data_IF_472639634429
#
_entry.id   IF_472639634429
#
_cell.length_a   1.000
_cell.length_b   1.000
_cell.length_c   1.000
_cell.angle_alpha   90.00
_cell.angle_beta   90.00
_cell.angle_gamma   90.00
#
_symmetry.space_group_name_H-M   'P 1'
#
loop_
_entity.id
_entity.type
_entity.pdbx_description
1 polymer ?
#
# COMPACT_ATOMS: atom_id res chain seq x y z
N UNK A 1 -17.66 -23.95 0.96
CA UNK A 1 -18.69 -23.89 0.61
C UNK A 1 -18.66 -22.92 -0.61
N UNK A 2 -18.42 -23.61 -1.57
CA UNK A 2 -17.89 -22.51 -2.82
C UNK A 2 -19.29 -22.99 -3.74
N UNK A 3 -20.26 -21.77 -3.59
CA UNK A 3 -21.34 -21.44 -4.20
C UNK A 3 -21.39 -21.85 -5.73
N UNK A 4 -22.31 -22.69 -6.37
CA UNK A 4 -22.26 -22.82 -7.89
C UNK A 4 -21.55 -21.29 -8.34
N UNK A 5 -22.21 -19.97 -7.70
CA UNK A 5 -22.43 -18.57 -8.29
C UNK A 5 -20.44 -18.48 -8.11
N UNK A 6 -19.53 -19.03 -7.69
CA UNK A 6 -17.91 -18.71 -7.57
C UNK A 6 -17.84 -19.51 -8.76
N UNK A 7 -17.93 -20.48 -9.23
CA UNK A 7 -18.09 -21.52 -10.20
C UNK A 7 -17.71 -21.05 -11.89
N UNK A 8 -18.70 -20.04 -11.92
CA UNK A 8 -19.45 -19.46 -12.78
C UNK A 8 -18.82 -18.04 -13.14
N UNK A 9 -18.04 -17.42 -12.08
CA UNK A 9 -17.76 -16.21 -12.19
C UNK A 9 -16.14 -16.53 -12.30
N UNK A 10 -15.53 -16.52 -13.41
CA UNK A 10 -14.08 -16.78 -13.24
C UNK A 10 -12.95 -15.84 -13.05
N UNK A 11 -13.32 -15.25 -11.99
CA UNK A 11 -12.31 -14.74 -11.15
C UNK A 11 -11.91 -14.53 -10.01
N UNK A 12 -11.23 -14.94 -9.11
CA UNK A 12 -11.16 -15.22 -7.80
C UNK A 12 -10.33 -13.94 -7.27
N UNK A 13 -10.96 -13.22 -6.11
CA UNK A 13 -10.13 -12.21 -5.30
C UNK A 13 -9.46 -13.06 -3.73
N UNK A 14 -8.48 -13.38 -4.13
CA UNK A 14 -7.68 -14.22 -3.10
C UNK A 14 -6.99 -13.33 -1.83
N UNK A 15 -8.25 -13.72 -0.79
CA UNK A 15 -7.99 -12.50 0.15
C UNK A 15 -7.87 -13.47 1.59
N UNK A 16 -7.98 -14.47 1.60
CA UNK A 16 -7.37 -15.22 2.70
C UNK A 16 -6.31 -15.67 3.46
N UNK A 17 -4.65 -14.84 2.57
CA UNK A 17 -3.90 -15.14 3.19
C UNK A 17 -2.80 -16.53 3.19
N UNK A 18 -3.81 -17.24 2.56
CA UNK A 18 -2.72 -19.00 2.65
C UNK A 18 -2.47 -19.10 0.87
N UNK A 19 -2.74 -18.10 0.19
CA UNK A 19 -2.45 -18.52 -0.88
C UNK A 19 -1.53 -17.75 -1.89
N UNK A 20 -1.03 -17.17 -0.62
CA UNK A 20 -0.29 -15.63 -1.59
C UNK A 20 1.27 -16.16 -2.25
N UNK A 21 1.20 -17.21 -3.36
CA UNK A 21 2.19 -17.49 -4.45
C UNK A 21 1.68 -17.85 -5.39
N UNK A 22 2.08 -17.53 -6.75
CA UNK A 22 1.59 -18.09 -7.70
C UNK A 22 1.20 -19.14 -8.16
N UNK A 23 1.82 -20.48 -7.60
CA UNK A 23 1.88 -21.47 -7.48
C UNK A 23 0.80 -22.07 -6.70
N UNK A 24 0.51 -21.76 -5.61
CA UNK A 24 -0.73 -22.10 -4.63
C UNK A 24 -2.27 -21.56 -5.45
N UNK A 25 -1.80 -20.14 -5.92
CA UNK A 25 -3.01 -19.19 -6.12
C UNK A 25 -3.84 -20.38 -7.45
N UNK A 26 -2.41 -20.66 -8.00
CA UNK A 26 -2.96 -21.62 -9.72
C UNK A 26 -4.02 -22.64 -9.32
N UNK A 27 -4.04 -23.36 -7.58
CA UNK A 27 -4.98 -24.15 -7.31
C UNK A 27 -6.34 -23.91 -7.85
N UNK A 28 -6.97 -22.42 -8.01
CA UNK A 28 -8.37 -22.09 -7.78
C UNK A 28 -8.33 -22.27 -9.35
N UNK A 29 -7.76 -22.46 -10.59
CA UNK A 29 -8.11 -22.82 -11.89
C UNK A 29 -8.38 -24.15 -11.90
N UNK A 30 -7.90 -25.16 -10.98
CA UNK A 30 -8.53 -26.65 -11.01
C UNK A 30 -10.34 -25.81 -10.55
N UNK A 31 -10.54 -25.36 -10.08
CA UNK A 31 -11.95 -24.89 -9.92
C UNK A 31 -12.95 -23.89 -10.61
N UNK A 32 -12.04 -24.18 -12.31
CA UNK A 32 -12.61 -23.26 -13.22
C UNK A 32 -12.24 -21.72 -12.94
N UNK A 33 -11.56 -21.14 -12.15
CA UNK A 33 -11.25 -19.73 -11.87
C UNK A 33 -10.55 -19.49 -13.65
N UNK A 34 -10.42 -18.07 -14.03
CA UNK A 34 -9.49 -17.96 -15.48
C UNK A 34 -8.54 -17.23 -14.76
N UNK A 35 -8.76 -15.95 -13.70
CA UNK A 35 -7.60 -15.52 -12.87
C UNK A 35 -7.63 -15.42 -11.89
N UNK A 36 -6.59 -14.74 -10.85
CA UNK A 36 -6.44 -14.92 -9.49
C UNK A 36 -6.25 -13.37 -9.07
N UNK A 37 -6.59 -13.04 -8.31
CA UNK A 37 -6.33 -11.86 -8.12
C UNK A 37 -5.72 -11.77 -6.38
N UNK A 38 -4.23 -11.15 -5.96
CA UNK A 38 -3.92 -11.45 -4.38
C UNK A 38 -4.06 -10.13 -4.05
N UNK A 39 -5.03 -10.32 -2.92
CA UNK A 39 -4.81 -8.69 -1.94
C UNK A 39 -3.85 -9.30 -1.01
N UNK A 40 -2.75 -9.30 -1.31
CA UNK A 40 -1.75 -9.35 -0.64
C UNK A 40 -0.08 -9.10 -1.29
N UNK A 41 0.92 -8.84 -0.85
CA UNK A 41 1.77 -9.26 -1.78
C UNK A 41 2.34 -10.47 -2.04
N UNK A 42 3.00 -10.88 -3.37
CA UNK A 42 3.49 -12.17 -3.49
C UNK A 42 4.42 -12.77 -2.70
N UNK A 43 4.57 -13.61 -2.24
CA UNK A 43 5.67 -14.35 -1.32
C UNK A 43 7.10 -15.02 -1.98
N UNK A 44 6.78 -15.10 -3.54
CA UNK A 44 7.32 -15.26 -4.43
C UNK A 44 8.10 -14.32 -5.54
N UNK A 45 8.72 -14.35 -6.40
CA UNK A 45 9.23 -13.44 -7.19
C UNK A 45 8.74 -13.28 -8.22
N UNK A 46 8.08 -14.44 -8.87
CA UNK A 46 7.63 -14.25 -9.87
C UNK A 46 5.92 -13.80 -9.89
N UNK A 47 5.26 -13.79 -8.75
CA UNK A 47 4.39 -13.03 -8.86
C UNK A 47 3.83 -11.62 -9.30
N UNK A 48 3.63 -10.93 -10.81
CA UNK A 48 3.53 -9.78 -10.79
C UNK A 48 3.24 -9.35 -10.24
N UNK A 49 3.62 -7.54 -9.38
CA UNK A 49 2.67 -6.82 -8.58
C UNK A 49 2.44 -5.71 -9.09
N UNK A 50 1.50 -4.78 -8.77
CA UNK A 50 0.73 -4.01 -9.33
C UNK A 50 0.23 -2.55 -8.56
N UNK A 51 0.54 -1.76 -8.48
CA UNK A 51 -0.09 -0.60 -8.24
C UNK A 51 -1.03 0.67 -8.75
N UNK A 52 -2.01 0.83 -8.66
CA UNK A 52 -2.65 1.77 -9.39
C UNK A 52 -2.04 2.65 -9.64
N UNK A 53 -1.93 4.05 -10.70
CA UNK A 53 -1.21 4.85 -10.78
C UNK A 53 0.42 5.06 -10.91
N UNK A 54 0.68 3.90 -11.02
CA UNK A 54 2.58 3.04 -10.53
C UNK A 54 2.76 2.38 -12.05
N UNK A 55 2.27 1.37 -11.89
CA UNK A 55 2.86 0.54 -12.93
C UNK A 55 1.70 -0.75 -13.89
N UNK A 56 0.18 -0.06 -13.73
CA UNK A 56 -1.14 -0.60 -13.83
C UNK A 56 -1.19 -0.48 -15.01
N UNK A 57 -0.25 0.28 -16.01
CA UNK A 57 -0.02 0.19 -17.52
C UNK A 57 0.63 -0.95 -18.03
N UNK A 58 1.14 -1.40 -17.33
CA UNK A 58 1.98 -3.15 -17.63
C UNK A 58 1.29 -3.90 -17.56
N UNK A 59 0.25 -4.10 -16.59
CA UNK A 59 -0.95 -5.17 -16.83
C UNK A 59 -1.59 -5.93 -18.17
N UNK A 60 -0.80 -6.57 -18.11
CA UNK A 60 -1.52 -7.82 -19.86
C UNK A 60 -2.60 -8.49 -19.77
N UNK A 61 -3.48 -8.49 -20.28
CA UNK A 61 -4.90 -9.60 -20.45
C UNK A 61 -4.61 -11.06 -20.34
N UNK A 62 -3.13 -11.72 -20.27
CA UNK A 62 -2.67 -13.21 -20.36
C UNK A 62 -2.48 -13.43 -19.00
N UNK A 63 -2.14 -12.39 -18.44
CA UNK A 63 -1.70 -12.52 -16.65
C UNK A 63 -2.74 -13.30 -16.12
N UNK A 64 -2.44 -14.24 -15.56
CA UNK A 64 -3.41 -15.65 -14.82
C UNK A 64 -3.29 -15.28 -13.29
N UNK A 65 -2.59 -14.70 -12.85
CA UNK A 65 -2.06 -14.66 -11.65
C UNK A 65 -1.40 -13.17 -11.22
N UNK A 66 -1.97 -12.30 -10.81
CA UNK A 66 -1.32 -10.81 -10.05
C UNK A 66 -1.80 -10.43 -8.81
N UNK A 67 -0.55 -9.73 -8.22
CA UNK A 67 -1.31 -9.18 -7.19
C UNK A 67 -1.06 -7.52 -6.66
N UNK A 68 -2.12 -6.99 -5.89
CA UNK A 68 -2.79 -6.00 -5.51
C UNK A 68 -1.64 -5.19 -4.68
N UNK A 69 -0.23 -5.54 -4.36
CA UNK A 69 0.39 -5.34 -3.20
C UNK A 69 -0.25 -5.59 -2.13
N UNK A 70 0.48 -4.37 -1.08
CA UNK A 70 -0.46 -4.06 0.36
C UNK A 70 -1.08 -3.08 0.26
N UNK A 71 -1.86 -2.31 1.36
CA UNK A 71 -2.34 -1.35 1.75
C UNK A 71 -1.49 -0.25 1.88
N UNK A 72 -0.75 -0.20 2.38
CA UNK A 72 0.53 0.70 2.84
C UNK A 72 1.72 0.64 1.64
N UNK A 73 1.58 -0.27 1.17
CA UNK A 73 2.45 -0.30 -0.51
C UNK A 73 1.76 0.70 -1.65
N UNK A 74 0.12 0.62 -1.80
CA UNK A 74 -0.73 1.27 -2.63
C UNK A 74 -0.56 2.90 -1.68
N UNK A 75 -0.46 3.29 -0.88
CA UNK A 75 0.10 4.82 -0.11
C UNK A 75 0.83 4.85 -0.74
N UNK A 76 2.08 3.86 0.03
CA UNK A 76 3.36 5.22 -0.39
C UNK A 76 3.80 5.11 -1.73
N UNK A 77 3.58 3.89 -2.48
CA UNK A 77 4.49 3.76 -3.66
C UNK A 77 3.74 5.12 -5.05
N UNK A 78 2.70 5.17 -4.84
CA UNK A 78 2.28 6.66 -5.36
C UNK A 78 2.94 7.99 -5.23
N UNK A 79 2.88 8.46 -3.91
CA UNK A 79 3.76 9.20 -3.12
C UNK A 79 5.10 9.38 -3.50
N UNK A 80 5.93 8.16 -2.90
CA UNK A 80 7.06 7.79 -3.73
C UNK A 80 7.74 8.14 -5.04
N UNK A 81 6.36 7.81 -6.20
CA UNK A 81 6.76 7.79 -8.02
C UNK A 81 6.78 9.42 -7.55
N UNK A 82 5.97 10.19 -7.69
CA UNK A 82 5.68 11.75 -7.65
C UNK A 82 7.20 12.46 -7.06
N UNK A 83 7.79 11.92 -6.39
CA UNK A 83 8.46 12.45 -5.38
C UNK A 83 9.67 11.84 -6.23
N UNK A 84 9.90 10.79 -6.89
CA UNK A 84 11.37 10.48 -7.68
C UNK A 84 11.45 10.98 -8.66
N UNK A 85 9.85 10.89 -9.17
CA UNK A 85 9.91 11.78 -10.59
C UNK A 85 10.56 12.95 -10.81
N UNK A 86 10.22 13.99 -9.76
CA UNK A 86 10.50 15.73 -9.81
C UNK A 86 11.59 15.72 -8.92
N UNK A 87 12.13 15.15 -7.74
CA UNK A 87 13.42 15.38 -6.96
C UNK A 87 13.97 14.40 -7.09
N UNK A 88 14.15 13.03 -7.37
CA UNK A 88 14.87 11.88 -7.27
C UNK A 88 14.77 11.41 -5.56
N UNK A 89 14.59 10.54 -5.34
CA UNK A 89 14.82 9.45 -3.86
C UNK A 89 16.16 9.25 -4.12
N UNK A 90 17.29 9.56 -3.14
CA UNK A 90 18.60 9.02 -3.43
C UNK A 90 18.17 7.27 -1.71
N UNK A 91 17.72 8.22 -1.04
CA UNK A 91 17.57 6.77 0.41
C UNK A 91 16.28 7.65 1.02
N UNK A 92 15.32 6.38 1.17
CA UNK A 92 14.37 6.77 2.38
C UNK A 92 13.89 5.77 3.38
N UNK A 93 13.68 6.30 4.47
CA UNK A 93 13.48 5.22 5.34
C UNK A 93 11.66 5.47 5.63
N UNK A 94 10.91 4.41 5.88
CA UNK A 94 9.35 4.66 6.18
C UNK A 94 9.01 3.96 7.27
N UNK A 95 8.05 4.61 8.00
CA UNK A 95 7.06 4.32 8.96
C UNK A 95 5.66 4.18 8.76
N UNK A 96 5.28 3.09 9.26
CA UNK A 96 3.58 2.96 9.18
C UNK A 96 3.04 2.92 10.27
N UNK A 97 1.92 4.21 11.14
CA UNK A 97 1.33 4.00 12.16
C UNK A 97 0.00 3.36 11.57
N UNK A 98 -0.10 1.92 11.65
CA UNK A 98 -1.01 1.63 11.16
C UNK A 98 -2.31 0.81 12.36
N UNK A 99 -3.18 0.97 12.07
CA UNK A 99 -4.48 0.39 11.84
C UNK A 99 -4.92 -0.98 12.94
N UNK A 100 -5.62 -1.56 13.29
CA UNK A 100 -5.65 -2.92 14.01
C UNK A 100 -5.95 -3.57 12.86
N UNK A 101 -5.56 -4.64 12.54
CA UNK A 101 -6.11 -5.49 11.52
C UNK A 101 -6.19 -7.25 12.38
N UNK A 102 -6.87 -7.66 11.69
CA UNK A 102 -7.12 -9.12 11.81
C UNK A 102 -6.08 -10.02 12.59
N UNK A 103 -4.79 -9.92 12.25
CA UNK A 103 -3.29 -10.02 12.69
C UNK A 103 -3.07 -10.39 14.02
N UNK A 104 -3.57 -8.49 14.83
CA UNK A 104 -3.24 -8.35 15.99
C UNK A 104 -4.66 -9.36 16.90
N UNK A 105 -3.55 -9.26 18.02
CA UNK A 105 -4.40 -9.86 19.16
C UNK A 105 -5.36 -9.11 19.75
N UNK A 106 -6.69 -9.52 20.13
CA UNK A 106 -7.51 -8.89 21.58
C UNK A 106 -6.78 -8.99 22.47
N UNK A 107 -6.76 -10.11 22.76
CA UNK A 107 -6.09 -10.26 24.42
C UNK A 107 -4.35 -10.68 24.12
N UNK A 108 -4.17 -10.63 24.97
CA UNK A 108 -2.17 -11.42 25.21
C UNK A 108 -2.57 -12.81 25.25
N UNK A 109 -1.74 -13.38 23.72
CA UNK A 109 -1.73 -14.69 23.19
C UNK A 109 -0.46 -15.35 23.09
N UNK A 110 -0.61 -16.20 22.25
CA UNK A 110 0.40 -16.99 21.70
C UNK A 110 0.87 -16.36 20.52
N UNK A 111 2.32 -15.84 20.59
CA UNK A 111 2.42 -15.13 19.48
C UNK A 111 4.12 -15.75 18.25
N UNK A 112 3.86 -17.33 18.72
CA UNK A 112 4.88 -18.25 18.21
C UNK A 112 6.28 -17.45 17.58
N UNK A 113 6.76 -17.04 16.87
CA UNK A 113 8.38 -16.86 16.86
C UNK A 113 8.59 -15.29 17.65
N UNK A 114 7.61 -14.30 16.84
CA UNK A 114 7.45 -12.92 17.09
C UNK A 114 6.78 -12.51 18.07
N UNK A 115 7.11 -12.07 19.31
CA UNK A 115 6.49 -12.55 20.73
C UNK A 115 5.51 -11.06 20.73
N UNK A 116 5.82 -9.89 20.02
CA UNK A 116 5.41 -8.26 19.79
C UNK A 116 4.37 -9.07 19.55
N UNK A 117 3.71 -10.17 18.33
CA UNK A 117 2.66 -10.36 17.43
C UNK A 117 1.34 -11.08 18.37
N UNK A 118 1.83 -11.53 19.85
CA UNK A 118 1.54 -12.32 20.72
C UNK A 118 0.14 -10.99 21.80
N UNK A 119 1.13 -9.98 21.65
CA UNK A 119 0.63 -9.03 22.48
C UNK A 119 -0.72 -8.45 22.17
N UNK A 120 -1.78 -8.08 22.83
CA UNK A 120 -2.98 -7.51 22.80
C UNK A 120 -2.97 -6.00 22.07
N UNK A 121 -3.79 -5.78 20.85
CA UNK A 121 -3.66 -4.52 20.56
C UNK A 121 -4.10 -3.27 21.60
N UNK A 122 -4.85 -4.00 22.49
CA UNK A 122 -5.83 -2.63 22.71
C UNK A 122 -4.78 -2.22 24.37
N UNK A 123 -4.68 -0.83 24.16
CA UNK A 123 -3.37 -0.14 25.00
C UNK A 123 -2.31 -0.32 25.17
N UNK A 124 -2.08 -0.83 23.26
CA UNK A 124 -0.31 -1.21 23.33
C UNK A 124 -0.50 -0.29 21.52
N UNK A 125 1.50 0.05 21.85
CA UNK A 125 1.73 0.33 20.58
C UNK A 125 2.82 -0.97 20.32
N UNK A 126 2.83 -1.65 19.23
CA UNK A 126 3.07 -2.84 18.91
C UNK A 126 4.30 -2.36 17.30
N UNK A 127 5.56 -2.50 17.61
CA UNK A 127 6.14 -2.60 16.53
C UNK A 127 6.27 -3.63 15.42
N UNK A 128 6.31 -3.78 14.33
CA UNK A 128 5.80 -4.93 13.37
C UNK A 128 6.93 -4.89 12.17
N UNK A 129 7.38 -5.79 11.57
CA UNK A 129 8.14 -6.00 10.21
C UNK A 129 7.28 -5.54 9.01
N UNK A 130 7.07 -4.62 8.50
CA UNK A 130 6.73 -4.24 7.17
C UNK A 130 7.39 -4.67 5.95
N UNK A 131 7.11 -5.28 4.65
CA UNK A 131 7.41 -5.46 3.72
C UNK A 131 7.06 -4.47 2.38
N UNK A 132 6.50 -3.06 2.74
CA UNK A 132 5.90 -2.70 2.23
C UNK A 132 6.58 -1.93 1.42
N UNK A 133 8.06 -0.98 2.25
CA UNK A 133 8.83 0.02 1.30
C UNK A 133 9.68 -0.82 0.46
N UNK A 134 10.18 -2.21 0.75
CA UNK A 134 10.81 -2.91 0.18
C UNK A 134 9.92 -3.26 -1.42
N UNK A 135 8.25 -3.53 -1.11
CA UNK A 135 7.71 -3.55 -2.04
C UNK A 135 7.55 -2.70 -3.63
N UNK A 136 7.67 -1.49 -2.83
CA UNK A 136 7.76 0.02 -3.72
C UNK A 136 9.43 -0.43 -4.73
N UNK A 137 9.96 -1.07 -4.71
CA UNK A 137 11.02 -1.26 -5.21
C UNK A 137 10.85 -2.44 -6.34
N UNK A 138 9.87 -3.03 -6.05
CA UNK A 138 9.06 -3.92 -7.30
C UNK A 138 8.60 -3.22 -8.26
N UNK A 139 7.53 -2.30 -7.84
CA UNK A 139 6.58 -1.63 -8.78
C UNK A 139 7.45 -0.09 -9.31
N UNK A 140 8.50 0.35 -8.76
CA UNK A 140 9.29 1.08 -9.18
C UNK A 140 10.79 0.90 -9.15
N UNK A 141 11.43 0.51 -10.36
CA UNK A 141 12.44 -0.37 -10.71
C UNK A 141 13.89 0.60 -10.00
N UNK A 142 13.33 1.94 -9.99
CA UNK A 142 14.70 3.13 -9.53
C UNK A 142 14.47 3.08 -7.95
N UNK A 143 13.65 2.67 -7.28
CA UNK A 143 14.01 2.97 -5.75
C UNK A 143 14.41 1.12 -5.21
N UNK A 144 14.68 0.38 -6.00
CA UNK A 144 14.93 -1.24 -5.65
C UNK A 144 16.33 -0.51 -4.47
N UNK A 145 16.75 -0.97 -3.09
CA UNK A 145 17.75 -1.19 -2.76
C UNK A 145 17.14 -0.06 -2.06
N UNK A 146 16.97 1.25 -2.13
CA UNK A 146 17.22 2.32 -1.76
C UNK A 146 15.69 2.79 -0.91
N UNK A 147 14.98 1.90 -0.30
CA UNK A 147 13.83 1.94 0.56
C UNK A 147 14.13 0.87 1.66
N UNK A 148 13.73 1.32 3.27
CA UNK A 148 13.10 0.43 3.66
C UNK A 148 12.21 0.74 4.71
N UNK A 149 11.14 -0.21 5.54
CA UNK A 149 10.42 0.62 6.38
C UNK A 149 9.91 -0.41 7.81
N UNK A 150 9.49 0.23 8.26
CA UNK A 150 8.63 -0.74 9.71
C UNK A 150 7.40 -0.31 10.08
N UNK A 151 6.67 -0.73 10.60
CA UNK A 151 5.05 -0.72 11.53
C UNK A 151 5.06 -0.69 12.73
N UNK A 152 4.20 0.75 13.13
CA UNK A 152 3.72 0.74 14.68
C UNK A 152 2.31 0.26 14.17
N UNK A 153 1.20 -1.11 14.85
CA UNK A 153 0.29 -1.41 15.32
C UNK A 153 -0.33 -0.57 16.52
N UNK A 154 -1.07 0.36 16.25
CA UNK A 154 -1.83 1.07 17.48
C UNK A 154 -3.47 0.74 17.51
N UNK A 155 -4.13 0.92 18.64
CA UNK A 155 -5.29 0.41 19.22
C UNK A 155 -6.53 1.52 18.00
N UNK A 156 -6.42 2.02 16.84
CA UNK A 156 -7.47 2.17 15.99
C UNK A 156 -7.62 1.33 14.99
N UNK A 157 -9.13 1.44 14.66
CA UNK A 157 -10.08 0.75 14.57
C UNK A 157 -9.65 0.83 12.23
N UNK A 158 -9.20 1.89 12.34
CA UNK A 158 -9.24 2.10 11.01
C UNK A 158 -8.27 3.69 10.27
N UNK A 159 -8.20 3.91 9.01
CA UNK A 159 -6.90 4.60 8.58
C UNK A 159 -5.70 4.54 9.38
N UNK A 160 -4.78 4.53 8.26
CA UNK A 160 -3.21 4.61 8.78
C UNK A 160 -2.53 5.83 8.12
N UNK A 161 -1.18 5.68 8.69
CA UNK A 161 -0.41 7.14 8.08
C UNK A 161 0.83 6.36 7.95
N UNK A 162 1.56 6.42 6.54
CA UNK A 162 2.68 6.75 6.50
C UNK A 162 3.42 7.44 6.47
N UNK A 163 4.28 7.34 7.16
CA UNK A 163 5.54 8.85 7.64
C UNK A 163 6.56 8.03 6.72
N UNK A 164 7.30 8.62 5.56
CA UNK A 164 8.08 8.95 4.16
C UNK A 164 9.24 9.81 4.91
N UNK A 165 10.26 9.47 5.70
CA UNK A 165 11.35 10.40 5.35
C UNK A 165 12.43 9.82 4.18
N UNK A 166 12.84 11.16 3.86
CA UNK A 166 13.52 10.71 2.10
C UNK A 166 14.87 11.65 2.12
N UNK A 167 15.92 11.50 1.67
CA UNK A 167 16.82 12.52 1.06
C UNK A 167 16.72 12.34 -0.37
N UNK A 168 16.42 13.37 -0.74
CA UNK A 168 16.27 13.57 -2.29
C UNK A 168 18.06 14.31 -2.68
N UNK A 169 17.88 13.88 -4.58
CA UNK A 169 18.77 14.20 -5.37
C UNK A 169 19.11 15.45 -5.58
N UNK A 170 17.36 16.00 -5.82
CA UNK A 170 17.75 17.58 -5.86
C UNK A 170 17.25 19.14 -5.11
N UNK A 171 18.02 19.51 -4.66
CA UNK A 171 17.64 20.90 -3.74
C UNK A 171 16.18 21.05 -3.68
N UNK A 172 15.52 21.35 -3.31
CA UNK A 172 14.12 21.86 -3.14
C UNK A 172 13.33 22.77 -2.03
N UNK A 173 12.32 23.12 -2.17
CA UNK A 173 11.92 23.51 -1.07
C UNK A 173 10.53 22.92 -0.39
N UNK A 174 9.82 22.60 0.82
CA UNK A 174 8.67 21.71 1.05
C UNK A 174 7.04 22.61 0.09
N UNK A 175 7.60 23.64 -0.26
CA UNK A 175 6.06 24.23 -1.09
C UNK A 175 6.68 23.72 -2.35
N UNK A 176 7.48 23.42 -3.06
CA UNK A 176 7.86 22.76 -4.23
C UNK A 176 7.33 21.72 -4.43
N UNK A 177 7.66 20.59 -3.37
CA UNK A 177 7.03 19.29 -3.22
C UNK A 177 5.75 19.16 -3.00
N UNK A 178 5.08 20.12 -2.14
CA UNK A 178 3.39 20.09 -1.87
C UNK A 178 3.03 20.61 -3.20
N UNK A 179 3.33 21.53 -4.32
CA UNK A 179 3.38 21.97 -5.55
C UNK A 179 3.37 20.79 -6.21
N UNK A 180 4.17 19.94 -6.37
CA UNK A 180 4.32 18.68 -7.38
C UNK A 180 3.63 17.70 -7.01
N UNK A 181 3.27 17.64 -5.73
CA UNK A 181 1.97 16.80 -5.12
C UNK A 181 0.80 16.95 -5.39
N UNK A 182 0.26 18.17 -5.51
CA UNK A 182 -1.38 18.48 -5.77
C UNK A 182 -1.28 18.39 -6.98
N UNK A 183 -0.63 19.29 -7.83
CA UNK A 183 -0.42 18.70 -9.48
C UNK A 183 -0.89 17.28 -9.93
N UNK A 184 0.25 16.17 -9.36
CA UNK A 184 0.33 15.34 -9.83
C UNK A 184 -1.60 14.88 -8.93
N UNK A 185 -2.27 15.08 -8.15
CA UNK A 185 -2.98 14.70 -7.57
C UNK A 185 -4.46 15.19 -8.57
N UNK A 186 -4.44 16.48 -8.53
CA UNK A 186 -5.22 16.98 -9.94
C UNK A 186 -5.45 16.28 -11.26
N UNK A 187 -4.65 15.76 -11.82
CA UNK A 187 -3.97 15.34 -12.63
C UNK A 187 -4.04 13.66 -13.20
N UNK A 188 -2.61 13.46 -13.29
CA UNK A 188 -2.46 12.32 -13.93
C UNK A 188 -2.22 11.27 -12.90
N UNK A 189 -2.67 11.39 -11.34
CA UNK A 189 -2.72 11.12 -10.05
C UNK A 189 -4.47 10.97 -9.43
N UNK A 190 -5.25 11.89 -10.14
CA UNK A 190 -6.49 11.74 -9.93
C UNK A 190 -7.10 11.15 -9.35
N UNK A 191 -7.69 10.43 -8.18
CA UNK A 191 -8.58 9.48 -8.04
C UNK A 191 -7.32 8.45 -6.99
N UNK A 192 -6.31 8.58 -7.30
CA UNK A 192 -5.29 7.73 -6.90
C UNK A 192 -4.55 8.83 -5.53
N UNK A 193 -4.13 9.57 -5.86
CA UNK A 193 -3.71 10.53 -4.27
C UNK A 193 -4.89 11.45 -4.47
N UNK A 194 -5.47 11.78 -3.05
CA UNK A 194 -5.72 12.88 -2.49
C UNK A 194 -4.95 13.50 -1.91
N UNK A 195 -5.34 15.24 -1.51
CA UNK A 195 -4.77 15.67 -1.00
C UNK A 195 -5.19 17.19 0.03
N UNK A 196 -4.70 17.32 1.03
CA UNK A 196 -5.36 17.81 2.05
C UNK A 196 -4.24 19.18 2.55
N UNK A 197 -5.09 20.22 2.98
CA UNK A 197 -4.44 21.32 3.27
C UNK A 197 -5.19 21.41 4.63
N UNK A 198 -6.07 21.32 4.87
CA UNK A 198 -6.75 21.05 6.26
C UNK A 198 -6.06 20.30 7.72
N UNK A 199 -6.01 20.64 8.84
CA UNK A 199 -5.73 19.74 9.61
C UNK A 199 -6.34 18.39 10.39
N UNK A 200 -6.52 17.34 9.84
CA UNK A 200 -7.18 16.39 9.96
C UNK A 200 -6.92 15.35 10.49
N UNK A 201 -7.61 14.43 11.36
CA UNK A 201 -7.02 13.16 12.11
C UNK A 201 -7.74 11.97 11.27
N UNK A 202 -7.42 10.42 11.92
CA UNK A 202 -7.38 9.40 10.94
C UNK A 202 -8.92 9.44 10.77
N UNK A 203 -9.67 9.42 11.68
CA UNK A 203 -11.10 9.56 12.01
C UNK A 203 -11.82 10.06 10.93
N UNK A 204 -11.41 11.58 10.28
CA UNK A 204 -11.75 12.25 9.12
C UNK A 204 -11.98 11.45 7.61
N UNK A 205 -11.36 10.35 7.75
CA UNK A 205 -10.66 10.37 6.64
C UNK A 205 -11.27 8.66 6.32
N UNK A 206 -11.97 8.40 7.44
CA UNK A 206 -12.56 6.98 7.19
C UNK A 206 -13.35 6.79 5.79
N UNK A 207 -13.87 6.01 5.13
CA UNK A 207 -14.40 5.72 3.71
C UNK A 207 -13.93 6.66 2.19
N UNK A 208 -12.77 7.30 2.92
CA UNK A 208 -12.30 7.47 1.60
C UNK A 208 -11.49 7.04 0.67
N UNK A 209 -11.52 6.60 -0.59
CA UNK A 209 -11.60 5.86 -1.39
C UNK A 209 -10.23 5.76 -2.38
N UNK A 210 -9.52 7.05 -1.92
CA UNK A 210 -8.10 7.32 -2.69
C UNK A 210 -6.99 6.56 -1.20
N UNK A 211 -5.99 5.54 -1.98
CA UNK A 211 -5.27 4.97 -1.35
C UNK A 211 -3.84 5.54 -0.50
N UNK A 212 -3.98 6.75 -1.07
CA UNK A 212 -2.90 7.91 -0.52
C UNK A 212 -3.36 9.26 -0.55
N UNK A 213 -3.23 10.14 0.68
CA UNK A 213 -3.97 11.17 0.76
C UNK A 213 -2.84 12.17 1.73
N UNK A 214 -1.99 12.55 0.68
CA UNK A 214 -1.02 13.60 1.46
C UNK A 214 -1.41 14.69 1.70
N UNK A 215 -1.11 14.75 3.00
CA UNK A 215 -1.13 15.87 4.01
C UNK A 215 0.03 17.02 4.10
N UNK A 216 -0.47 18.33 3.68
CA UNK A 216 0.85 19.21 3.53
C UNK A 216 1.27 19.41 4.81
N UNK A 217 0.21 19.96 5.77
CA UNK A 217 0.40 20.57 7.02
C UNK A 217 1.32 19.83 8.27
N UNK A 218 0.94 18.24 8.04
CA UNK A 218 1.30 16.96 8.70
C UNK A 218 3.03 17.24 8.18
N UNK A 219 3.86 17.45 7.33
CA UNK A 219 5.15 16.76 7.08
C UNK A 219 6.03 18.54 7.25
N UNK A 220 7.43 18.12 7.12
CA UNK A 220 8.59 18.72 8.18
C UNK A 220 9.95 18.62 6.73
N UNK A 221 10.04 19.48 6.74
CA UNK A 221 11.46 20.03 6.15
C UNK A 221 12.71 20.40 6.64
N UNK A 222 13.75 19.83 6.82
CA UNK A 222 15.06 20.13 8.03
C UNK A 222 16.25 20.61 6.81
N UNK A 223 16.44 20.32 5.95
CA UNK A 223 17.20 21.41 4.74
C UNK A 223 16.53 20.96 3.32
N UNK A 224 17.53 21.57 2.63
CA UNK A 224 16.90 21.76 1.35
C UNK A 224 16.75 20.26 0.51
N UNK A 225 16.96 19.51 0.68
CA UNK A 225 17.29 17.68 0.67
C UNK A 225 16.53 16.78 1.50
N UNK A 226 16.41 17.35 2.85
CA UNK A 226 15.89 15.96 3.46
C UNK A 226 14.44 16.42 4.11
N UNK A 227 13.53 15.26 3.93
CA UNK A 227 12.00 15.56 4.00
C UNK A 227 11.67 14.77 4.52
N UNK A 228 10.34 14.57 5.57
CA UNK A 228 9.75 14.11 6.27
C UNK A 228 8.09 14.35 5.68
N UNK A 229 7.60 13.02 4.91
CA UNK A 229 6.47 13.34 4.16
C UNK A 229 5.24 12.58 4.62
N UNK A 230 3.91 13.10 5.05
CA UNK A 230 3.06 12.57 5.57
C UNK A 230 1.54 12.04 4.65
N UNK A 231 1.13 10.93 4.76
CA UNK A 231 0.38 10.43 3.53
C UNK A 231 -0.61 9.46 4.25
N UNK A 232 -2.21 10.00 4.36
CA UNK A 232 -3.19 8.81 5.09
C UNK A 232 -3.66 7.95 4.19
N UNK A 233 -3.65 6.65 4.81
CA UNK A 233 -4.79 6.06 3.78
C UNK A 233 -5.92 5.25 4.49
N UNK A 234 -7.30 4.70 4.53
CA UNK A 234 -8.15 3.88 4.59
C UNK A 234 -7.32 2.59 4.43
N UNK A 235 -6.58 1.73 5.13
CA UNK A 235 -6.07 0.57 4.99
C UNK A 235 -7.37 -0.19 4.54
N UNK A 236 -8.39 0.02 4.57
CA UNK A 236 -9.57 -1.11 4.30
C UNK A 236 -10.59 -0.68 2.65
N UNK A 237 -11.08 0.41 2.77
CA UNK A 237 -11.82 0.74 1.62
C UNK A 237 -10.95 1.28 0.48
N UNK A 238 -10.04 2.12 0.75
CA UNK A 238 -9.58 2.55 0.12
C UNK A 238 -8.57 1.44 -0.83
N UNK A 239 -8.13 0.30 -0.14
CA UNK A 239 -7.26 -0.57 -0.65
C UNK A 239 -8.33 -1.35 -1.59
N UNK A 240 -9.18 -1.68 -1.05
CA UNK A 240 -10.55 -2.35 -1.90
C UNK A 240 -10.81 -2.14 -2.99
N UNK A 241 -10.72 -0.58 -2.70
CA UNK A 241 -11.15 0.20 -4.39
C UNK A 241 -9.91 -0.21 -5.39
N UNK A 242 -8.75 -0.34 -4.96
CA UNK A 242 -7.89 -0.60 -5.69
C UNK A 242 -7.83 -1.70 -6.22
N UNK A 243 -8.37 -3.17 -5.39
CA UNK A 243 -8.52 -4.50 -5.79
C UNK A 243 -9.79 -4.45 -7.11
N UNK A 244 -10.65 -3.48 -6.35
CA UNK A 244 -11.53 -3.71 -7.62
C UNK A 244 -11.19 -3.14 -9.34
N UNK A 245 -10.59 -2.08 -8.92
CA UNK A 245 -10.07 -1.32 -10.41
C UNK A 245 -9.24 -2.05 -11.11
N UNK A 246 -7.82 -2.42 -10.17
CA UNK A 246 -7.56 -3.80 -11.07
C UNK A 246 -7.87 -5.08 -11.97
N UNK A 247 -9.06 -5.37 -11.36
CA UNK A 247 -10.00 -6.32 -11.26
C UNK A 247 -10.54 -5.74 -12.91
N UNK A 248 -11.22 -4.19 -12.86
CA UNK A 248 -11.58 -3.98 -13.84
C UNK A 248 -11.08 -3.85 -15.35
N UNK A 249 -9.52 -3.68 -15.01
CA UNK A 249 -8.74 -3.82 -16.08
C UNK A 249 -7.95 -5.17 -16.87
N UNK A 250 -8.05 -6.59 -15.69
CA UNK A 250 -8.19 -7.56 -16.13
C UNK A 250 -9.10 -8.27 -16.25
N UNK A 251 -10.53 -7.83 -16.29
CA UNK A 251 -11.50 -7.93 -17.24
C UNK A 251 -11.70 -7.89 -18.64
N UNK A 252 -11.99 -8.42 -19.40
CA UNK A 252 -11.97 -8.61 -21.07
C UNK A 252 -13.24 -7.41 -21.15
#
# INVERSE_FOLDING_TARGET
VGSEMCIRDRYIIESTGAYNTTEKASRHFKGGAKKVILTAPGKDEVTPTFVMGVNHMLLHSDMKVVSNASCTTNCLAPLAKVVNDEFGIEQALMSTIHAATAKQKAVDSRGGSDWRTGRSILNNIIPSSTGAAKAVGRVIPELYGKMTGMSFRVPTADVSVVDLTAHLKVKTTYADICYAIRHASETYMKGIIGYTADQVVSTDLIGNSCPCIFDETAGIMLDNDFVKLIAWYDNEWGYSNRVKDLAKILLP
#
